data_IF_643903698072
#
_entry.id   IF_643903698072
#
_cell.length_a   1.000
_cell.length_b   1.000
_cell.length_c   1.000
_cell.angle_alpha   90.00
_cell.angle_beta   90.00
_cell.angle_gamma   90.00
#
_symmetry.space_group_name_H-M   'P 1'
#
loop_
_entity.id
_entity.type
_entity.pdbx_description
1 polymer ?
#
# COMPACT_ATOMS: atom_id res chain seq x y z
N UNK A 1 2.55 -19.44 -8.29
CA UNK A 1 1.76 -19.51 -6.36
C UNK A 1 2.71 -20.61 -5.83
N UNK A 2 2.27 -21.61 -6.19
CA UNK A 2 2.23 -22.74 -4.69
C UNK A 2 3.81 -22.79 -4.65
N UNK A 3 5.03 -22.77 -5.54
CA UNK A 3 6.26 -22.44 -5.89
C UNK A 3 7.01 -21.43 -4.97
N UNK A 4 6.58 -20.50 -4.75
CA UNK A 4 6.76 -19.14 -4.34
C UNK A 4 5.85 -19.35 -2.81
N UNK A 5 4.95 -19.83 -2.11
CA UNK A 5 4.48 -20.55 -0.75
C UNK A 5 5.70 -20.75 -0.45
N UNK A 6 6.10 -22.36 -1.43
CA UNK A 6 7.04 -23.71 -0.77
C UNK A 6 8.21 -22.86 -0.34
N UNK A 7 8.61 -21.65 -1.11
CA UNK A 7 9.71 -21.01 -0.86
C UNK A 7 9.74 -19.86 0.49
N UNK A 8 8.64 -19.00 0.58
CA UNK A 8 8.72 -18.42 1.60
C UNK A 8 7.85 -18.90 2.94
N UNK A 9 7.22 -20.27 2.90
CA UNK A 9 6.74 -20.39 4.39
C UNK A 9 8.24 -20.57 5.61
N UNK A 10 9.00 -21.67 4.90
CA UNK A 10 10.22 -21.54 5.95
C UNK A 10 10.84 -20.59 6.17
N UNK A 11 11.01 -19.34 5.52
CA UNK A 11 11.18 -18.07 6.22
C UNK A 11 10.20 -17.35 7.20
N UNK A 12 9.27 -17.81 6.77
CA UNK A 12 7.87 -17.22 7.42
C UNK A 12 7.77 -17.89 9.11
N UNK A 13 8.32 -19.24 9.11
CA UNK A 13 8.21 -20.14 10.26
C UNK A 13 9.27 -19.88 11.04
N UNK A 14 10.42 -19.40 10.45
CA UNK A 14 11.96 -19.32 11.36
C UNK A 14 11.30 -17.38 12.02
N UNK A 15 10.75 -16.62 11.24
CA UNK A 15 10.66 -15.14 11.80
C UNK A 15 9.59 -15.49 12.50
N UNK A 16 8.49 -16.47 13.06
CA UNK A 16 7.18 -16.56 13.55
C UNK A 16 8.25 -17.30 14.95
N UNK A 17 8.60 -18.16 14.60
CA UNK A 17 9.46 -18.87 15.64
C UNK A 17 10.15 -17.75 16.76
N UNK A 18 10.98 -16.58 16.21
CA UNK A 18 11.59 -15.86 16.82
C UNK A 18 10.83 -14.79 17.17
N UNK A 19 9.33 -14.91 17.08
CA UNK A 19 8.67 -13.62 17.54
C UNK A 19 7.59 -14.25 18.97
N UNK A 20 7.79 -15.35 18.41
CA UNK A 20 6.98 -16.12 19.89
C UNK A 20 8.28 -16.42 21.05
N UNK A 21 9.88 -16.53 20.89
CA UNK A 21 10.61 -16.62 21.43
C UNK A 21 11.13 -15.33 21.99
N UNK A 22 10.91 -14.17 21.48
CA UNK A 22 10.49 -12.96 21.87
C UNK A 22 9.54 -12.10 22.91
N UNK A 23 8.31 -12.93 22.41
CA UNK A 23 7.26 -12.52 23.13
C UNK A 23 6.92 -13.09 24.74
N UNK A 24 7.82 -14.90 24.39
CA UNK A 24 8.37 -15.47 26.20
C UNK A 24 9.00 -14.98 26.77
N UNK A 25 10.19 -14.16 26.24
CA UNK A 25 11.25 -13.52 27.00
C UNK A 25 10.55 -12.63 27.65
N UNK A 26 9.63 -11.49 26.87
CA UNK A 26 9.59 -10.29 27.26
C UNK A 26 8.20 -9.85 28.40
N UNK A 27 7.58 -10.83 27.94
CA UNK A 27 5.64 -11.05 28.23
C UNK A 27 5.57 -12.37 28.87
N UNK A 28 6.26 -13.27 29.09
CA UNK A 28 5.90 -14.74 29.41
C UNK A 28 4.71 -15.73 28.72
N UNK A 29 4.92 -14.63 27.25
CA UNK A 29 3.38 -15.43 26.29
C UNK A 29 4.21 -16.64 25.62
N UNK A 30 3.58 -17.58 25.56
CA UNK A 30 3.92 -18.55 24.79
C UNK A 30 3.24 -19.27 23.36
N UNK A 31 2.65 -18.24 23.58
CA UNK A 31 1.32 -18.33 22.17
C UNK A 31 0.71 -17.16 22.11
N UNK A 32 0.74 -16.77 20.21
CA UNK A 32 0.32 -15.17 20.00
C UNK A 32 -0.89 -15.74 19.03
N UNK A 33 -1.95 -14.51 19.24
CA UNK A 33 -3.24 -14.70 18.69
C UNK A 33 -2.98 -13.66 17.81
N UNK A 34 -3.47 -13.94 16.73
CA UNK A 34 -3.63 -12.75 15.89
C UNK A 34 -3.02 -11.43 15.85
N UNK A 35 -3.82 -10.79 16.87
CA UNK A 35 -3.71 -9.51 17.65
C UNK A 35 -2.20 -9.07 18.14
N UNK A 36 -1.60 -9.93 18.68
CA UNK A 36 -0.47 -10.19 19.10
C UNK A 36 0.58 -10.25 18.58
N UNK A 37 0.37 -10.64 17.07
CA UNK A 37 1.40 -11.08 16.11
C UNK A 37 2.03 -9.16 15.98
N UNK A 38 1.19 -8.42 15.33
CA UNK A 38 1.71 -6.73 15.12
C UNK A 38 2.32 -6.24 16.15
N UNK A 39 1.90 -6.34 17.68
CA UNK A 39 2.08 -5.90 19.15
C UNK A 39 3.70 -5.97 19.13
N UNK A 40 4.12 -7.43 19.44
CA UNK A 40 5.47 -7.86 19.33
C UNK A 40 6.25 -8.05 18.51
N UNK A 41 5.87 -8.07 16.97
CA UNK A 41 6.96 -7.40 15.92
C UNK A 41 7.30 -6.25 15.87
N UNK A 42 6.44 -4.99 15.96
CA UNK A 42 6.42 -3.88 16.40
C UNK A 42 7.85 -3.73 17.50
N UNK A 43 7.26 -4.40 18.84
CA UNK A 43 8.38 -3.99 20.02
C UNK A 43 10.14 -4.83 19.47
N UNK A 44 9.28 -6.25 18.57
CA UNK A 44 11.12 -6.70 18.31
C UNK A 44 11.84 -6.07 17.24
N UNK A 45 10.81 -4.98 15.84
CA UNK A 45 11.49 -4.42 15.17
C UNK A 45 12.14 -2.89 16.25
N UNK A 46 11.52 -2.39 17.30
CA UNK A 46 11.99 -1.34 17.92
C UNK A 46 13.56 -2.10 19.14
N UNK A 47 13.52 -3.03 19.44
CA UNK A 47 14.60 -3.40 19.86
C UNK A 47 15.79 -3.95 19.37
N UNK A 48 15.48 -4.51 18.11
CA UNK A 48 16.50 -4.58 16.91
C UNK A 48 17.28 -3.02 16.00
N UNK A 49 16.09 -1.97 15.93
CA UNK A 49 16.56 -1.61 15.17
C UNK A 49 16.85 -0.06 15.40
N UNK A 50 16.21 0.44 17.63
CA UNK A 50 16.07 1.18 17.89
C UNK A 50 15.63 2.27 17.13
N UNK A 51 14.49 1.74 16.24
CA UNK A 51 13.73 2.84 15.42
C UNK A 51 12.12 2.45 16.00
N UNK A 52 11.45 3.58 15.80
CA UNK A 52 9.71 3.50 16.08
C UNK A 52 9.31 3.82 14.91
N UNK A 53 7.98 3.21 14.52
CA UNK A 53 7.05 4.16 13.59
C UNK A 53 7.12 5.85 13.69
N UNK A 54 6.49 6.25 15.05
CA UNK A 54 6.50 7.49 15.51
C UNK A 54 6.94 8.05 15.31
N UNK A 55 8.58 7.70 15.79
CA UNK A 55 10.27 8.76 15.02
C UNK A 55 9.92 8.86 14.08
N UNK A 56 9.73 8.08 12.74
CA UNK A 56 9.55 8.12 11.45
C UNK A 56 9.00 9.02 10.97
N UNK A 57 7.30 9.03 11.65
CA UNK A 57 6.26 10.11 11.14
C UNK A 57 6.70 11.63 10.32
N UNK A 58 7.71 12.65 11.90
CA UNK A 58 8.19 13.63 11.22
C UNK A 58 8.49 13.62 9.53
N UNK A 59 9.32 12.65 9.66
CA UNK A 59 10.12 12.61 8.01
C UNK A 59 9.12 12.40 6.70
N UNK A 60 7.74 12.17 7.10
CA UNK A 60 6.67 12.02 6.31
C UNK A 60 5.39 13.13 6.22
N UNK A 61 5.08 13.97 6.42
CA UNK A 61 4.15 15.01 6.12
C UNK A 61 3.48 14.48 5.09
N UNK A 62 1.92 14.14 5.09
CA UNK A 62 1.16 13.93 3.98
C UNK A 62 1.42 14.48 2.88
N UNK A 63 1.24 15.81 2.67
CA UNK A 63 1.57 16.82 1.63
C UNK A 63 2.78 16.64 0.73
N UNK A 64 3.85 16.40 1.86
CA UNK A 64 5.30 15.99 1.34
C UNK A 64 5.28 14.59 0.10
N UNK A 65 4.92 13.86 0.92
CA UNK A 65 4.92 12.36 0.49
C UNK A 65 4.08 12.20 -0.94
N UNK A 66 2.01 13.16 -0.67
CA UNK A 66 1.82 13.04 -1.87
C UNK A 66 2.19 13.96 -2.76
N UNK A 67 2.46 14.86 -2.99
CA UNK A 67 3.33 15.77 -3.97
C UNK A 67 4.20 15.44 -4.76
N UNK A 68 5.44 14.01 -3.63
CA UNK A 68 6.48 13.58 -3.81
C UNK A 68 6.32 12.22 -4.86
N UNK A 69 5.17 11.74 -4.50
CA UNK A 69 4.62 10.41 -5.74
C UNK A 69 4.12 11.43 -6.68
N UNK A 70 3.18 12.21 -6.84
CA UNK A 70 3.03 12.95 -8.31
C UNK A 70 4.04 13.00 -8.97
N UNK A 71 5.23 14.08 -8.15
CA UNK A 71 6.07 14.40 -8.87
C UNK A 71 6.95 13.24 -9.64
N UNK A 72 7.54 12.20 -8.72
CA UNK A 72 8.39 10.85 -9.71
C UNK A 72 7.04 10.30 -10.38
N UNK A 73 5.84 9.75 -10.57
CA UNK A 73 5.13 9.30 -10.87
C UNK A 73 5.04 10.67 -12.80
N UNK A 74 4.97 11.78 -12.87
CA UNK A 74 5.14 12.67 -13.61
C UNK A 74 6.12 12.69 -14.36
N UNK A 75 7.42 12.76 -14.02
CA UNK A 75 8.80 12.79 -14.11
C UNK A 75 9.12 11.28 -15.08
N UNK A 76 7.92 10.26 -14.22
CA UNK A 76 8.58 8.99 -15.04
C UNK A 76 7.61 8.71 -16.08
N UNK A 77 6.64 9.07 -16.27
CA UNK A 77 5.18 8.53 -17.26
C UNK A 77 4.44 9.81 -17.64
N UNK A 78 4.52 10.61 -17.16
CA UNK A 78 3.73 12.15 -17.52
C UNK A 78 2.67 12.21 -17.22
N UNK A 79 2.04 11.28 -16.22
CA UNK A 79 0.72 11.53 -15.95
C UNK A 79 0.62 12.66 -14.77
N UNK A 80 -0.28 13.14 -15.59
CA UNK A 80 -1.20 14.41 -14.16
C UNK A 80 -2.05 13.64 -13.30
N UNK A 81 -1.75 14.16 -11.83
CA UNK A 81 -2.19 13.57 -10.32
C UNK A 81 -3.24 14.71 -10.29
N UNK A 82 -4.35 14.26 -8.93
CA UNK A 82 -4.68 15.27 -8.21
C UNK A 82 -5.79 14.23 -7.10
N UNK A 83 -5.10 15.17 -5.97
CA UNK A 83 -5.95 15.05 -4.56
C UNK A 83 -7.00 15.53 -4.77
N UNK A 84 -7.93 14.52 -3.87
CA UNK A 84 -9.47 15.15 -4.17
C UNK A 84 -9.64 14.47 -2.10
N UNK A 85 -10.13 15.56 -1.25
CA UNK A 85 -10.49 15.12 0.25
C UNK A 85 -12.15 14.63 -0.07
N UNK A 86 -12.34 13.51 1.20
CA UNK A 86 -13.23 13.12 1.57
C UNK A 86 -13.32 11.65 0.79
N UNK A 87 -13.88 10.62 1.74
CA UNK A 87 -13.85 9.41 1.61
C UNK A 87 -14.37 8.60 2.95
N UNK A 88 -14.38 7.05 2.51
CA UNK A 88 -14.97 6.06 4.03
C UNK A 88 -13.47 5.43 4.63
N UNK A 89 -13.60 4.83 5.23
CA UNK A 89 -12.15 3.97 5.49
C UNK A 89 -11.46 3.15 4.59
N UNK A 90 -10.63 2.27 4.90
CA UNK A 90 -9.92 1.28 3.64
C UNK A 90 -8.95 2.08 3.04
N UNK A 91 -8.22 1.29 2.48
CA UNK A 91 -7.07 1.50 1.04
C UNK A 91 -7.27 0.67 -0.31
N UNK A 92 -7.67 1.11 -0.93
CA UNK A 92 -8.14 0.27 -2.79
C UNK A 92 -7.87 1.49 -3.63
N UNK A 93 -8.01 1.05 -4.74
CA UNK A 93 -7.62 1.56 -6.04
C UNK A 93 -8.64 0.82 -6.77
N UNK A 94 -9.73 2.04 -7.34
CA UNK A 94 -10.82 1.30 -8.20
C UNK A 94 -11.09 2.16 -9.52
N UNK A 95 -11.61 1.64 -10.48
CA UNK A 95 -12.01 1.87 -11.59
C UNK A 95 -13.11 2.75 -12.03
N UNK A 96 -12.75 4.01 -12.55
CA UNK A 96 -13.35 4.99 -13.40
C UNK A 96 -13.85 4.97 -14.30
N UNK A 97 -13.07 4.90 -15.10
CA UNK A 97 -13.26 4.70 -16.68
C UNK A 97 -12.25 3.48 -17.42
N UNK A 98 -12.53 2.40 -18.04
CA UNK A 98 -11.36 1.71 -18.66
C UNK A 98 -10.82 2.41 -19.94
N UNK A 99 -9.46 2.12 -20.54
CA UNK A 99 -9.37 2.41 -21.79
C UNK A 99 -10.20 1.41 -22.88
N UNK A 100 -11.04 2.50 -23.85
CA UNK A 100 -11.42 1.99 -24.85
C UNK A 100 -11.74 2.31 -25.97
N UNK A 101 -11.51 1.90 -26.97
CA UNK A 101 -12.13 2.76 -28.65
C UNK A 101 -13.63 2.68 -28.72
N UNK A 102 -14.04 4.01 -28.53
CA UNK A 102 -15.65 4.39 -29.17
C UNK A 102 -15.43 5.28 -30.20
N UNK A 103 -16.50 4.92 -30.75
CA UNK A 103 -16.67 5.88 -32.45
C UNK A 103 -16.13 7.19 -32.29
N UNK A 104 -15.86 7.99 -31.16
CA UNK A 104 -15.64 9.29 -31.63
C UNK A 104 -13.58 9.32 -30.86
N UNK A 105 -13.17 8.32 -30.58
CA UNK A 105 -11.40 8.20 -30.70
C UNK A 105 -11.04 6.74 -29.41
N UNK A 106 -9.92 7.13 -28.93
CA UNK A 106 -10.17 6.45 -27.89
C UNK A 106 -10.29 7.29 -26.48
N UNK A 107 -11.13 6.69 -25.19
CA UNK A 107 -11.03 6.67 -24.53
C UNK A 107 -9.93 6.44 -22.68
N UNK A 108 -9.64 7.50 -22.52
CA UNK A 108 -8.44 7.56 -22.18
C UNK A 108 -8.98 6.41 -20.38
N UNK A 109 -8.07 5.95 -19.44
CA UNK A 109 -8.48 5.46 -18.22
C UNK A 109 -8.51 6.48 -17.04
N UNK A 110 -9.14 6.13 -16.29
CA UNK A 110 -9.07 7.44 -15.05
C UNK A 110 -9.61 6.06 -13.93
N UNK A 111 -8.20 6.28 -12.76
CA UNK A 111 -8.45 5.37 -11.43
C UNK A 111 -8.69 6.12 -10.21
N UNK A 112 -9.20 5.60 -9.69
CA UNK A 112 -9.60 6.45 -8.48
C UNK A 112 -8.45 5.56 -6.97
N UNK A 113 -7.84 6.63 -6.46
CA UNK A 113 -6.95 5.79 -5.36
C UNK A 113 -7.56 6.25 -4.10
N UNK A 114 -7.65 5.35 -2.85
CA UNK A 114 -8.42 6.06 -1.72
C UNK A 114 -7.09 4.93 -0.41
N UNK A 115 -6.92 6.13 0.47
CA UNK A 115 -6.35 5.54 1.83
C UNK A 115 -7.21 6.17 2.70
N UNK A 116 -6.80 5.18 3.59
CA UNK A 116 -7.48 5.20 5.08
C UNK A 116 -6.23 6.08 6.14
N UNK A 117 -5.98 6.97 5.64
CA UNK A 117 -4.56 7.13 6.74
C UNK A 117 -5.30 8.24 7.61
N UNK A 118 -4.43 8.58 8.47
CA UNK A 118 -4.59 9.20 9.87
C UNK A 118 -4.74 10.96 9.32
N UNK A 119 -5.86 11.95 9.72
CA UNK A 119 -6.48 12.94 9.23
C UNK A 119 -5.77 14.12 10.16
N UNK A 120 -5.17 15.36 9.45
CA UNK A 120 -5.10 16.72 10.57
C UNK A 120 -5.42 17.01 11.61
N UNK A 121 -5.22 17.11 12.35
CA UNK A 121 -5.70 17.75 13.76
C UNK A 121 -5.28 18.91 14.60
N UNK A 122 -6.17 19.95 14.05
CA UNK A 122 -6.46 21.02 14.78
C UNK A 122 -4.88 21.87 13.54
N UNK A 123 -3.88 22.48 13.81
CA UNK A 123 -3.43 23.31 13.36
C UNK A 123 -1.86 22.21 12.94
N UNK A 124 -2.15 20.89 13.47
CA UNK A 124 -0.96 19.75 13.28
C UNK A 124 -1.18 19.22 11.68
N UNK A 125 -0.44 18.93 10.67
CA UNK A 125 -0.07 18.46 9.59
C UNK A 125 -0.45 16.91 10.27
N UNK A 126 -1.31 16.10 9.14
CA UNK A 126 -1.01 14.90 9.29
C UNK A 126 0.19 14.45 8.72
N UNK A 127 0.52 13.07 10.05
CA UNK A 127 1.65 12.14 9.48
C UNK A 127 1.59 10.96 8.97
N UNK A 128 2.56 10.24 7.94
CA UNK A 128 2.12 9.31 8.11
C UNK A 128 3.33 8.29 8.39
N UNK A 129 2.51 7.02 8.83
CA UNK A 129 4.26 5.94 9.50
C UNK A 129 4.67 5.73 8.02
N UNK A 130 6.29 4.97 7.94
CA UNK A 130 6.28 4.12 6.84
C UNK A 130 5.67 3.05 6.39
N UNK A 131 4.48 2.45 7.16
CA UNK A 131 3.93 1.63 6.45
C UNK A 131 2.45 2.02 6.04
N UNK A 132 2.00 3.46 6.17
CA UNK A 132 1.24 4.33 5.28
C UNK A 132 1.83 4.63 4.37
N UNK A 133 3.01 4.92 3.94
CA UNK A 133 3.73 5.17 2.41
C UNK A 133 3.59 4.34 1.82
N UNK A 134 4.20 2.91 2.65
CA UNK A 134 4.01 1.81 1.66
C UNK A 134 2.93 1.67 0.88
N UNK A 135 1.59 1.16 1.87
CA UNK A 135 0.62 1.22 1.60
C UNK A 135 -0.17 2.18 0.24
N UNK A 136 0.17 3.43 0.73
CA UNK A 136 0.22 4.65 -0.32
C UNK A 136 0.78 4.36 -2.18
N UNK A 137 2.17 3.50 -1.76
CA UNK A 137 2.63 3.13 -3.71
C UNK A 137 2.78 2.13 -3.84
N UNK A 138 1.90 0.91 -3.03
CA UNK A 138 1.28 -0.34 -3.12
C UNK A 138 0.05 0.02 -3.72
N UNK A 139 -1.10 0.41 -3.27
CA UNK A 139 -2.75 1.12 -3.89
C UNK A 139 -2.35 1.72 -5.39
N UNK A 140 -1.14 2.93 -5.22
CA UNK A 140 -0.55 3.61 -6.75
C UNK A 140 0.25 2.60 -7.38
N UNK A 141 0.80 1.49 -7.13
CA UNK A 141 0.78 0.44 -7.73
C UNK A 141 -0.30 0.05 -8.78
N UNK A 142 -1.78 -0.33 -8.20
CA UNK A 142 -2.25 -0.71 -9.05
C UNK A 142 -3.39 0.04 -10.19
N UNK A 143 -3.33 1.67 -9.79
CA UNK A 143 -3.46 2.20 -10.80
C UNK A 143 -2.74 2.65 -11.67
N UNK A 144 -1.13 2.69 -11.74
CA UNK A 144 -0.40 2.42 -12.85
C UNK A 144 -0.62 1.37 -13.39
N UNK A 145 -0.89 0.14 -12.98
CA UNK A 145 -1.61 -1.13 -14.15
C UNK A 145 -2.57 -0.75 -14.84
N UNK A 146 -3.53 -0.17 -14.44
CA UNK A 146 -4.87 0.16 -14.85
C UNK A 146 -4.74 2.04 -16.23
N UNK A 147 -3.93 2.79 -15.39
CA UNK A 147 -3.81 3.74 -16.23
C UNK A 147 -2.42 3.90 -17.47
N UNK A 148 -1.60 2.80 -17.44
CA UNK A 148 -0.84 2.71 -18.68
C UNK A 148 -1.28 1.58 -19.26
N UNK A 149 -2.11 0.65 -19.25
CA UNK A 149 -2.81 -0.12 -20.17
C UNK A 149 -2.66 0.49 -21.86
N UNK A 150 -2.78 -0.23 -22.64
CA UNK A 150 -2.77 -0.26 -24.30
C UNK A 150 -3.55 -0.70 -24.84
N UNK A 151 -4.26 -1.67 -23.45
CA UNK A 151 -5.15 -2.40 -24.33
C UNK A 151 -7.02 -1.90 -24.77
N UNK A 152 -7.80 -1.61 -25.98
CA UNK A 152 -8.63 -0.77 -25.80
C UNK A 152 -9.82 -1.64 -25.70
N UNK A 153 -9.70 -2.84 -25.07
CA UNK A 153 -10.99 -3.10 -24.87
C UNK A 153 -11.57 -3.34 -23.21
N UNK A 154 -12.45 -2.59 -23.31
CA UNK A 154 -12.91 -2.44 -21.56
C UNK A 154 -12.80 -3.56 -20.82
N UNK A 155 -13.22 -4.90 -21.20
CA UNK A 155 -13.40 -6.07 -20.36
C UNK A 155 -12.17 -6.95 -20.06
N UNK A 156 -10.90 -6.15 -20.38
CA UNK A 156 -9.63 -6.61 -20.46
C UNK A 156 -8.96 -5.88 -20.36
N UNK A 157 -9.07 -4.27 -20.31
CA UNK A 157 -8.36 -3.14 -20.33
C UNK A 157 -7.86 -3.18 -18.68
N UNK A 158 -6.33 -2.54 -18.56
CA UNK A 158 -6.05 -2.11 -17.28
C UNK A 158 -6.21 -3.52 -15.79
N UNK A 159 -6.50 -3.10 -14.81
CA UNK A 159 -6.62 -4.78 -14.30
C UNK A 159 -8.20 -5.65 -14.34
N UNK A 160 -8.82 -5.22 -15.29
CA UNK A 160 -9.78 -5.70 -15.99
C UNK A 160 -9.65 -7.18 -16.57
N UNK A 161 -10.11 -8.25 -16.36
CA UNK A 161 -9.83 -9.67 -16.74
C UNK A 161 -8.37 -10.46 -16.03
N UNK A 162 -7.82 -9.83 -15.09
CA UNK A 162 -6.10 -10.12 -14.64
C UNK A 162 -7.06 -10.66 -13.73
N UNK A 163 -6.02 -12.30 -13.50
CA UNK A 163 -6.41 -13.10 -12.26
C UNK A 163 -5.91 -12.58 -11.27
N UNK A 164 -7.15 -12.96 -9.99
CA UNK A 164 -7.13 -12.31 -9.33
C UNK A 164 -5.79 -12.36 -8.12
N UNK A 165 -5.06 -13.47 -8.24
CA UNK A 165 -3.51 -13.72 -7.69
C UNK A 165 -2.57 -13.57 -8.71
N UNK A 166 -2.77 -12.47 -9.17
CA UNK A 166 -1.74 -11.75 -10.30
C UNK A 166 -1.90 -10.16 -10.27
N UNK A 167 -2.86 -9.72 -9.22
CA UNK A 167 -3.60 -8.03 -8.86
C UNK A 167 -2.94 -7.71 -7.76
N UNK A 168 -2.39 -8.71 -6.67
CA UNK A 168 -1.87 -8.51 -5.64
C UNK A 168 -0.28 -8.73 -5.52
#
# INVERSE_FOLDING_TARGET
MQDLAKRSKPIAEQEYAELRAFAKSTADQDQLEAWDVTYFAEKLRQQRYSISQEELKPYFPEDKVVNGLFAVVNRLYGLDLYARQHKRGGAWMDECKARRRTAEGIEIPVAFLTCNFSEPVGDKPALFTHDEVTTLFHEFGHGLHHMLTKIEYAGVSGINGVAWDAVE
#
